data_IF_972428647573
#
_entry.id   IF_972428647573
#
_cell.length_a   1.000
_cell.length_b   1.000
_cell.length_c   1.000
_cell.angle_alpha   90.00
_cell.angle_beta   90.00
_cell.angle_gamma   90.00
#
_symmetry.space_group_name_H-M   'P 1'
#
loop_
_entity.id
_entity.type
_entity.pdbx_description
1 polymer ?
#
# COMPACT_ATOMS: atom_id res chain seq x y z
N UNK A 1 -38.46 82.29 -16.60
CA UNK A 1 -38.28 80.25 -16.08
C UNK A 1 -37.35 79.98 -17.19
N UNK A 2 -36.50 79.53 -16.15
CA UNK A 2 -35.32 79.32 -15.83
C UNK A 2 -35.19 77.60 -16.05
N UNK A 3 -34.60 77.19 -17.62
CA UNK A 3 -34.49 75.45 -17.23
C UNK A 3 -33.01 75.46 -17.23
N UNK A 4 -33.28 73.94 -16.65
CA UNK A 4 -31.98 73.66 -16.00
C UNK A 4 -30.52 73.48 -16.89
N UNK A 5 -29.34 73.70 -16.20
CA UNK A 5 -27.88 73.44 -16.74
C UNK A 5 -27.58 72.09 -16.28
N UNK A 6 -27.15 70.88 -17.39
CA UNK A 6 -26.56 70.03 -16.97
C UNK A 6 -24.99 70.31 -16.41
N UNK A 7 -24.64 69.86 -15.46
CA UNK A 7 -23.51 69.15 -14.81
C UNK A 7 -23.03 68.00 -14.71
N UNK A 8 -21.87 68.10 -15.72
CA UNK A 8 -21.27 66.37 -14.93
C UNK A 8 -20.64 66.29 -14.14
N UNK A 9 -20.99 64.83 -13.35
CA UNK A 9 -20.13 65.23 -12.21
C UNK A 9 -19.64 63.67 -12.02
N UNK A 10 -18.26 63.48 -12.18
CA UNK A 10 -17.71 62.54 -12.54
C UNK A 10 -17.36 61.67 -11.46
N UNK A 11 -17.21 60.37 -11.61
CA UNK A 11 -17.83 59.35 -10.30
C UNK A 11 -16.22 58.93 -10.09
N UNK A 12 -15.53 59.30 -9.48
CA UNK A 12 -14.18 58.60 -8.13
C UNK A 12 -14.90 57.12 -8.41
N UNK A 13 -13.93 56.06 -8.42
CA UNK A 13 -14.86 54.92 -8.31
C UNK A 13 -13.21 54.80 -6.75
N UNK A 14 -13.38 54.32 -5.91
CA UNK A 14 -12.88 54.33 -4.46
C UNK A 14 -12.97 52.62 -4.70
N UNK A 15 -11.82 52.14 -5.07
CA UNK A 15 -11.03 50.77 -4.83
C UNK A 15 -10.74 50.55 -4.07
N UNK A 16 -11.70 49.55 -2.90
CA UNK A 16 -11.12 48.82 -1.53
C UNK A 16 -10.42 47.53 -1.73
N UNK A 17 -9.28 48.05 -1.70
CA UNK A 17 -8.31 46.53 -1.61
C UNK A 17 -8.95 45.90 -0.07
N UNK A 18 -9.81 44.59 -0.42
CA UNK A 18 -10.08 43.71 0.71
C UNK A 18 -8.60 42.69 0.56
N UNK A 19 -7.74 43.19 1.23
CA UNK A 19 -6.87 42.14 2.04
C UNK A 19 -7.67 41.18 2.72
N UNK A 20 -7.82 39.86 1.63
CA UNK A 20 -8.75 38.97 2.39
C UNK A 20 -7.05 38.23 3.12
N UNK A 21 -6.70 38.34 4.34
CA UNK A 21 -6.26 38.06 5.61
C UNK A 21 -6.51 36.27 5.45
N UNK A 22 -5.86 35.52 4.73
CA UNK A 22 -6.05 33.82 4.73
C UNK A 22 -5.48 33.33 6.62
N UNK A 23 -6.53 33.75 7.38
CA UNK A 23 -6.30 33.15 8.61
C UNK A 23 -5.65 31.70 8.82
N UNK A 24 -4.46 31.43 8.29
CA UNK A 24 -4.30 30.40 8.90
C UNK A 24 -5.19 29.52 9.75
N UNK A 25 -6.25 28.45 9.91
CA UNK A 25 -6.79 27.84 10.71
C UNK A 25 -5.32 27.04 11.95
N UNK A 26 -5.90 27.94 12.50
CA UNK A 26 -4.99 26.89 13.93
C UNK A 26 -4.75 25.17 13.78
N UNK A 27 -4.02 24.69 13.34
CA UNK A 27 -3.65 23.07 13.33
C UNK A 27 -4.53 23.00 14.39
N UNK A 28 -5.94 21.81 13.78
CA UNK A 28 -6.25 20.89 15.26
C UNK A 28 -5.93 20.76 15.84
N UNK A 29 -7.04 20.30 16.90
CA UNK A 29 -6.06 19.74 18.11
C UNK A 29 -6.02 18.47 18.03
N UNK A 30 -5.30 16.97 18.15
CA UNK A 30 -5.33 15.86 17.56
C UNK A 30 -6.62 15.26 18.26
N UNK A 31 -7.53 14.49 17.86
CA UNK A 31 -8.74 13.81 18.10
C UNK A 31 -9.02 12.53 17.04
N UNK A 32 -9.51 11.58 18.37
CA UNK A 32 -9.74 10.28 17.80
C UNK A 32 -10.94 10.72 16.93
N UNK A 33 -10.65 10.42 15.56
CA UNK A 33 -11.77 10.65 14.52
C UNK A 33 -12.44 9.29 14.57
N UNK A 34 -12.58 7.92 14.45
CA UNK A 34 -13.09 6.89 14.53
C UNK A 34 -12.08 6.20 15.55
N UNK A 35 -13.01 4.79 15.43
CA UNK A 35 -12.50 3.25 15.93
C UNK A 35 -12.43 2.35 15.29
N UNK A 36 -11.62 1.13 15.80
CA UNK A 36 -11.79 0.22 14.94
C UNK A 36 -12.77 -0.81 16.01
N UNK A 37 -13.72 -1.33 15.83
CA UNK A 37 -14.24 -2.28 17.21
C UNK A 37 -14.53 -3.75 16.94
N UNK A 38 -13.99 -4.49 15.86
CA UNK A 38 -13.43 -5.33 15.64
C UNK A 38 -12.82 -5.39 14.08
N UNK A 39 -11.74 -6.64 14.06
CA UNK A 39 -10.90 -6.30 12.68
C UNK A 39 -10.63 -8.02 13.06
N UNK A 40 -10.47 -8.89 11.78
CA UNK A 40 -9.46 -10.00 11.69
C UNK A 40 -9.19 -10.17 10.06
N UNK A 41 -8.10 -10.67 10.21
CA UNK A 41 -7.18 -10.83 8.89
C UNK A 41 -7.46 -12.72 9.01
N UNK A 42 -7.58 -13.56 8.22
CA UNK A 42 -7.41 -14.71 8.04
C UNK A 42 -6.95 -15.07 6.69
N UNK A 43 -5.40 -15.68 6.85
CA UNK A 43 -4.43 -16.22 5.69
C UNK A 43 -4.95 -18.30 5.83
N UNK A 44 -5.61 -18.20 4.32
CA UNK A 44 -5.46 -19.91 4.14
C UNK A 44 -4.71 -20.52 3.27
N UNK A 45 -3.46 -21.16 3.68
CA UNK A 45 -2.62 -22.00 2.74
C UNK A 45 -3.54 -23.07 2.18
N UNK A 46 -3.69 -23.59 0.53
CA UNK A 46 -3.37 -24.43 0.22
C UNK A 46 -2.59 -25.13 0.16
N UNK A 47 -2.68 -26.60 0.04
CA UNK A 47 -1.57 -27.45 0.06
C UNK A 47 -0.71 -27.51 -1.95
N UNK A 48 -1.68 -27.25 -2.29
CA UNK A 48 -0.76 -26.69 -3.88
C UNK A 48 0.10 -25.16 -3.90
N UNK A 49 -0.27 -24.29 -2.51
CA UNK A 49 0.47 -22.96 -2.56
C UNK A 49 -0.34 -22.09 -3.02
N UNK A 50 -1.91 -21.93 -3.37
CA UNK A 50 -2.58 -21.24 -3.76
C UNK A 50 -2.99 -20.76 -2.09
N UNK A 51 -3.74 -19.76 -1.94
CA UNK A 51 -3.93 -19.11 -0.73
C UNK A 51 -4.82 -17.95 -0.83
N UNK A 52 -5.83 -17.83 0.03
CA UNK A 52 -6.46 -16.86 0.16
C UNK A 52 -7.02 -16.30 1.21
N UNK A 53 -7.27 -14.82 1.42
CA UNK A 53 -7.21 -13.42 2.37
C UNK A 53 -8.47 -13.50 2.81
N UNK A 54 -9.29 -13.90 3.91
CA UNK A 54 -10.17 -12.94 4.81
C UNK A 54 -10.20 -11.85 5.21
N UNK A 55 -10.45 -10.74 4.87
CA UNK A 55 -10.46 -9.42 5.95
C UNK A 55 -11.59 -8.87 6.31
N UNK A 56 -12.01 -8.71 7.40
CA UNK A 56 -13.45 -8.36 8.01
C UNK A 56 -13.09 -7.44 8.90
N UNK A 57 -13.17 -6.27 8.87
CA UNK A 57 -13.44 -5.02 9.89
C UNK A 57 -15.02 -4.30 9.94
N UNK A 58 -14.83 -3.60 11.23
CA UNK A 58 -16.20 -2.77 11.75
C UNK A 58 -15.46 -1.66 12.00
N UNK A 59 -16.06 -0.54 12.12
CA UNK A 59 -15.28 0.64 11.50
C UNK A 59 -16.65 1.80 12.46
N UNK A 60 -16.22 2.89 13.46
CA UNK A 60 -17.21 3.71 14.23
C UNK A 60 -16.62 5.02 13.79
N UNK A 61 -16.91 5.82 12.50
CA UNK A 61 -16.64 7.33 13.04
C UNK A 61 -17.40 7.86 14.43
N UNK A 62 -16.20 8.77 14.75
CA UNK A 62 -16.87 9.65 16.35
C UNK A 62 -16.75 11.11 15.80
N UNK A 63 -16.67 11.15 14.75
CA UNK A 63 -16.34 12.62 13.98
C UNK A 63 -17.03 12.89 12.54
N UNK A 64 -17.01 14.08 12.06
CA UNK A 64 -17.35 14.57 10.50
C UNK A 64 -16.48 14.01 9.81
N UNK A 65 -14.45 14.27 10.52
CA UNK A 65 -14.02 13.53 9.66
C UNK A 65 -13.65 12.07 9.75
N UNK A 66 -14.04 11.73 10.86
CA UNK A 66 -14.03 9.87 10.76
C UNK A 66 -15.15 9.43 9.62
N UNK A 67 -16.01 9.96 9.42
CA UNK A 67 -17.20 9.66 8.39
C UNK A 67 -16.80 9.70 7.05
N UNK A 68 -15.21 10.49 6.81
CA UNK A 68 -14.67 10.91 5.46
C UNK A 68 -13.51 9.38 5.72
N UNK A 69 -13.32 9.23 6.34
CA UNK A 69 -11.73 8.44 6.76
C UNK A 69 -12.31 6.89 6.71
N UNK A 70 -13.88 6.11 7.11
CA UNK A 70 -14.01 5.42 6.42
C UNK A 70 -15.59 5.02 5.86
N UNK A 71 -15.72 6.36 5.08
CA UNK A 71 -17.25 6.16 4.12
C UNK A 71 -16.96 5.65 2.80
N UNK A 72 -15.55 5.68 2.62
CA UNK A 72 -14.89 5.31 0.94
C UNK A 72 -14.09 4.12 1.85
N UNK A 73 -13.73 3.01 0.86
CA UNK A 73 -12.80 1.98 1.41
C UNK A 73 -12.60 1.72 -0.18
N UNK A 74 -11.30 1.17 -0.09
CA UNK A 74 -10.27 1.18 -1.28
C UNK A 74 -9.75 -0.30 -0.75
N UNK A 75 -9.66 -1.31 -1.94
CA UNK A 75 -9.08 -2.91 -1.70
C UNK A 75 -8.66 -2.71 -2.54
N UNK A 76 -7.29 -3.22 -2.69
CA UNK A 76 -6.09 -3.19 -3.71
C UNK A 76 -5.52 -4.09 -3.96
N UNK A 77 -5.39 -5.12 -5.07
CA UNK A 77 -4.73 -6.12 -5.51
C UNK A 77 -4.18 -6.12 -6.78
N UNK A 78 -3.33 -7.57 -6.92
CA UNK A 78 -2.26 -7.68 -7.79
C UNK A 78 -3.04 -8.47 -8.88
N UNK A 79 -3.48 -8.05 -9.75
CA UNK A 79 -5.05 -8.44 -11.08
C UNK A 79 -4.94 -9.71 -11.10
N UNK A 80 -3.14 -9.23 -11.88
CA UNK A 80 -3.12 -10.64 -12.54
C UNK A 80 -2.59 -11.92 -11.88
N UNK A 81 -2.73 -12.24 -10.66
CA UNK A 81 -2.69 -13.31 -10.01
C UNK A 81 -3.65 -13.46 -8.71
N UNK A 82 -4.26 -12.59 -8.65
CA UNK A 82 -5.03 -12.13 -7.40
C UNK A 82 -6.58 -11.95 -8.14
N UNK A 83 -7.84 -12.27 -6.96
CA UNK A 83 -9.10 -11.75 -7.23
C UNK A 83 -9.81 -11.20 -6.21
N UNK A 84 -10.32 -10.15 -5.93
CA UNK A 84 -11.03 -10.39 -4.96
C UNK A 84 -12.76 -10.08 -4.79
N UNK A 85 -13.54 -10.43 -3.79
CA UNK A 85 -14.82 -10.73 -3.78
C UNK A 85 -15.35 -10.13 -2.58
N UNK A 86 -16.05 -8.60 -2.55
CA UNK A 86 -16.93 -8.76 -1.50
C UNK A 86 -17.82 -9.27 -0.71
N UNK A 87 -17.84 -9.73 0.23
CA UNK A 87 -19.12 -10.95 0.75
C UNK A 87 -20.22 -10.15 1.48
N UNK A 88 -19.67 -8.91 2.51
CA UNK A 88 -20.32 -8.43 3.26
C UNK A 88 -20.24 -6.58 3.18
N UNK A 89 -21.02 -5.54 2.80
CA UNK A 89 -20.49 -4.30 3.16
C UNK A 89 -22.05 -3.34 3.33
N UNK A 90 -22.13 -2.56 4.25
CA UNK A 90 -22.86 -2.29 4.99
C UNK A 90 -23.06 -1.25 5.74
N UNK A 91 -24.09 0.10 5.97
CA UNK A 91 -23.67 0.97 7.57
C UNK A 91 -25.10 0.46 8.06
N UNK A 92 -24.66 -0.22 9.32
CA UNK A 92 -25.64 0.31 10.77
C UNK A 92 -25.60 1.41 11.17
N UNK A 93 -27.00 2.18 10.74
CA UNK A 93 -26.89 3.35 11.43
C UNK A 93 -27.15 3.45 12.74
N UNK A 94 -27.05 5.22 13.55
CA UNK A 94 -27.81 4.83 14.71
C UNK A 94 -28.80 4.33 15.11
N UNK A 95 -29.66 4.33 14.19
CA UNK A 95 -30.63 3.54 14.62
C UNK A 95 -30.81 2.26 14.48
N UNK A 96 -30.00 1.34 14.40
CA UNK A 96 -29.62 0.11 13.84
C UNK A 96 -30.23 -0.49 12.95
N UNK A 97 -30.72 1.07 11.78
CA UNK A 97 -31.23 0.27 10.10
C UNK A 97 -29.52 -0.29 9.50
N UNK A 98 -29.77 -1.46 8.76
CA UNK A 98 -28.85 -1.68 7.68
C UNK A 98 -29.27 -0.84 6.63
N UNK A 99 -28.10 -0.29 5.87
CA UNK A 99 -27.93 0.12 4.97
C UNK A 99 -26.90 -0.61 4.05
N UNK A 100 -27.10 -1.38 2.55
CA UNK A 100 -26.30 -1.89 1.78
C UNK A 100 -25.52 -1.22 1.19
N UNK A 101 -23.90 -1.77 0.60
CA UNK A 101 -23.56 -0.62 -0.62
C UNK A 101 -23.68 -1.88 -1.64
N UNK A 102 -24.62 -0.92 -2.67
CA UNK A 102 -25.01 -1.59 -3.63
C UNK A 102 -24.18 -1.68 -4.97
N UNK A 103 -24.55 -2.59 -6.16
CA UNK A 103 -23.37 -2.95 -6.85
C UNK A 103 -22.91 -1.54 -7.53
N UNK A 104 -23.85 -0.37 -7.35
CA UNK A 104 -23.03 0.62 -8.50
C UNK A 104 -22.21 1.19 -7.87
N UNK A 105 -22.11 0.98 -6.08
CA UNK A 105 -21.44 1.53 -5.15
C UNK A 105 -19.62 1.09 -5.09
N UNK A 106 -19.88 -0.10 -5.96
CA UNK A 106 -18.89 -0.92 -5.96
C UNK A 106 -18.23 -0.99 -7.08
N UNK A 107 -17.09 -0.09 -7.35
CA UNK A 107 -16.30 -0.12 -8.78
C UNK A 107 -14.73 0.12 -8.97
N UNK A 108 -14.08 0.03 -9.88
CA UNK A 108 -13.08 0.03 -10.04
C UNK A 108 -12.81 1.20 -10.57
N UNK A 109 -11.82 2.35 -9.97
CA UNK A 109 -11.86 3.82 -10.86
C UNK A 109 -11.27 3.90 -12.01
N UNK A 110 -11.48 4.58 -13.54
CA UNK A 110 -11.19 4.39 -14.72
C UNK A 110 -9.69 5.38 -14.52
N UNK A 111 -9.80 5.89 -13.45
CA UNK A 111 -8.31 6.93 -13.07
C UNK A 111 -7.32 6.77 -11.85
N UNK A 112 -7.99 5.43 -10.61
CA UNK A 112 -6.69 5.17 -10.07
C UNK A 112 -5.19 4.71 -10.28
N UNK A 113 -5.21 4.45 -11.17
CA UNK A 113 -3.71 4.50 -12.26
C UNK A 113 -3.31 5.25 -13.11
N UNK A 114 -3.36 6.63 -12.97
CA UNK A 114 -3.24 7.41 -14.43
C UNK A 114 -1.74 7.88 -13.75
N UNK A 115 -0.83 7.72 -12.92
CA UNK A 115 0.45 7.67 -12.70
C UNK A 115 1.10 7.22 -13.86
N UNK A 116 2.62 7.63 -14.18
CA UNK A 116 3.52 6.75 -14.66
C UNK A 116 4.13 5.22 -14.91
N UNK A 117 3.29 4.77 -12.99
CA UNK A 117 3.89 3.76 -12.89
C UNK A 117 3.12 2.92 -12.92
N UNK A 118 1.67 3.16 -13.58
CA UNK A 118 0.57 1.92 -13.77
C UNK A 118 1.31 1.02 -15.27
N UNK A 119 1.86 1.83 -16.02
CA UNK A 119 2.64 0.75 -16.86
C UNK A 119 3.50 -0.37 -16.46
N UNK A 120 3.60 -0.14 -15.14
CA UNK A 120 4.59 -1.49 -15.08
C UNK A 120 3.83 -2.33 -13.51
N UNK A 121 2.58 -1.81 -13.40
CA UNK A 121 1.35 -2.72 -12.96
C UNK A 121 0.27 -3.08 -13.28
N UNK A 122 0.17 -4.39 -13.16
CA UNK A 122 -0.92 -5.33 -13.13
C UNK A 122 -2.38 -4.85 -12.05
N UNK A 123 -1.99 -3.70 -10.75
CA UNK A 123 -2.67 -3.67 -9.41
C UNK A 123 -4.50 -3.31 -10.04
N UNK A 124 -5.18 -3.38 -9.70
CA UNK A 124 -6.69 -2.80 -9.59
C UNK A 124 -6.71 -2.11 -8.20
N UNK A 125 -7.93 -1.17 -7.85
CA UNK A 125 -8.05 -0.97 -6.61
C UNK A 125 -10.07 -0.77 -6.93
N UNK A 126 -10.15 -1.55 -6.21
CA UNK A 126 -11.85 -1.59 -6.06
C UNK A 126 -12.06 -0.86 -4.93
N UNK A 127 -13.07 0.40 -5.31
CA UNK A 127 -13.38 1.22 -4.40
C UNK A 127 -14.83 0.78 -4.06
N UNK A 128 -15.52 1.39 -2.43
CA UNK A 128 -16.81 0.94 -2.04
C UNK A 128 -17.01 2.17 -1.13
N UNK A 129 -18.01 3.06 -1.95
CA UNK A 129 -18.77 3.79 -0.99
C UNK A 129 -20.11 3.63 -0.49
N UNK A 130 -19.84 4.25 0.66
CA UNK A 130 -21.01 3.49 1.49
C UNK A 130 -21.77 4.84 2.30
N UNK A 131 -23.43 4.73 2.17
CA UNK A 131 -24.11 5.46 2.15
C UNK A 131 -24.86 5.38 3.92
N UNK A 132 -25.36 6.61 4.16
CA UNK A 132 -26.04 6.68 5.17
C UNK A 132 -24.53 6.91 6.73
N UNK A 133 -23.60 6.87 6.36
CA UNK A 133 -22.53 7.08 7.27
C UNK A 133 -22.50 7.90 8.08
N UNK A 134 -22.73 8.35 9.38
CA UNK A 134 -23.07 9.54 10.30
C UNK A 134 -21.92 8.83 11.53
N UNK A 135 -21.23 10.17 12.21
CA UNK A 135 -20.96 9.76 13.43
C UNK A 135 -22.13 8.74 14.43
N UNK A 136 -20.93 7.47 15.14
CA UNK A 136 -21.97 6.86 15.84
C UNK A 136 -22.40 5.62 15.45
N UNK A 137 -22.78 5.44 13.53
CA UNK A 137 -22.68 4.85 12.50
C UNK A 137 -21.54 3.46 12.92
N UNK A 138 -21.82 2.35 12.56
CA UNK A 138 -21.25 1.15 12.28
C UNK A 138 -20.67 1.23 10.68
N UNK A 139 -19.52 0.97 10.16
CA UNK A 139 -19.40 0.42 9.08
C UNK A 139 -18.48 -0.77 9.10
N UNK A 140 -19.56 -1.82 8.46
CA UNK A 140 -19.21 -3.11 8.51
C UNK A 140 -18.69 -3.79 6.91
N UNK A 141 -17.53 -4.42 7.03
CA UNK A 141 -16.70 -4.99 5.67
C UNK A 141 -16.40 -5.83 5.81
N UNK A 142 -16.75 -6.92 4.95
CA UNK A 142 -16.42 -8.69 4.44
C UNK A 142 -15.99 -8.58 3.42
N UNK A 143 -14.88 -8.69 2.86
CA UNK A 143 -14.28 -9.36 1.68
C UNK A 143 -12.97 -10.84 1.41
N UNK A 144 -13.03 -11.54 0.64
CA UNK A 144 -12.15 -12.62 0.52
C UNK A 144 -11.28 -11.78 -0.97
N UNK A 145 -9.64 -12.17 -0.70
CA UNK A 145 -9.20 -12.22 -1.82
C UNK A 145 -8.90 -13.71 -1.73
N UNK A 146 -8.63 -14.25 -3.39
CA UNK A 146 -8.03 -15.59 -4.14
C UNK A 146 -7.04 -15.04 -4.51
N UNK A 147 -5.81 -15.76 -4.40
CA UNK A 147 -4.32 -15.77 -4.75
C UNK A 147 -4.02 -17.00 -5.09
N UNK A 148 -3.10 -17.00 -7.05
CA UNK A 148 -3.03 -18.43 -7.83
C UNK A 148 -2.09 -18.55 -7.30
N UNK A 149 -0.94 -18.02 -6.74
CA UNK A 149 0.10 -17.92 -6.01
C UNK A 149 0.90 -16.90 -4.92
N UNK A 150 1.72 -17.12 -4.31
CA UNK A 150 2.39 -15.97 -2.92
C UNK A 150 2.95 -14.99 -3.66
N UNK A 151 3.06 -14.31 -3.78
CA UNK A 151 4.28 -12.87 -3.77
C UNK A 151 5.64 -12.73 -4.06
N UNK A 152 5.54 -13.59 -2.89
CA UNK A 152 6.94 -14.77 -3.17
C UNK A 152 7.16 -16.21 -2.88
N UNK A 153 8.08 -17.23 -3.60
CA UNK A 153 7.60 -18.36 -3.79
C UNK A 153 7.90 -18.95 -2.26
N UNK A 154 7.03 -19.91 -2.15
CA UNK A 154 7.33 -20.51 -0.80
C UNK A 154 7.15 -19.40 1.00
N UNK A 155 6.47 -18.42 0.52
CA UNK A 155 6.44 -16.93 1.72
C UNK A 155 5.12 -17.23 2.14
N UNK A 156 4.63 -17.38 2.96
CA UNK A 156 2.98 -16.62 3.39
C UNK A 156 3.19 -16.14 4.51
N UNK A 157 3.04 -14.93 4.51
CA UNK A 157 3.31 -13.80 5.63
C UNK A 157 1.84 -13.22 5.90
N UNK A 158 1.87 -12.58 7.09
CA UNK A 158 0.35 -11.38 7.44
C UNK A 158 0.84 -10.88 8.53
N UNK A 159 0.79 -9.42 8.41
CA UNK A 159 1.41 -8.83 9.47
C UNK A 159 0.21 -7.38 9.94
N UNK A 160 -0.38 -6.83 11.14
CA UNK A 160 -0.49 -6.21 11.92
C UNK A 160 -0.20 -5.18 12.26
N UNK A 161 -0.43 -3.87 12.10
CA UNK A 161 0.14 -2.70 13.39
C UNK A 161 -0.75 -1.92 13.34
N UNK A 162 -1.04 -1.83 14.70
CA UNK A 162 -1.87 -1.29 15.42
C UNK A 162 -1.18 0.57 15.57
N UNK A 163 -1.80 1.12 14.72
CA UNK A 163 -1.63 3.11 14.62
C UNK A 163 -1.91 3.46 15.92
N UNK A 164 -1.09 3.84 16.86
CA UNK A 164 -1.78 4.64 18.07
C UNK A 164 -2.62 5.40 18.19
N UNK A 165 -3.35 6.53 17.11
CA UNK A 165 -4.06 7.37 16.91
C UNK A 165 -5.10 6.50 16.95
N UNK A 166 -5.24 5.55 16.49
CA UNK A 166 -6.70 4.98 15.99
C UNK A 166 -6.92 3.87 17.32
N UNK A 167 -8.46 4.06 17.78
CA UNK A 167 -8.47 2.43 19.31
C UNK A 167 -9.08 1.87 18.37
N UNK A 168 -8.34 0.79 18.80
CA UNK A 168 -8.45 -0.50 18.10
C UNK A 168 -9.53 -1.93 19.38
N UNK A 169 -10.40 -1.93 19.21
CA UNK A 169 -11.36 -2.68 20.44
C UNK A 169 -10.78 -4.54 20.77
N UNK A 170 -11.00 -4.42 19.39
CA UNK A 170 -10.17 -6.07 19.46
C UNK A 170 -9.82 -6.20 17.98
N UNK A 171 -8.68 -6.75 17.35
CA UNK A 171 -8.45 -7.32 16.54
C UNK A 171 -7.60 -8.64 16.33
N UNK A 172 -7.56 -9.83 15.44
CA UNK A 172 -6.96 -10.80 15.67
C UNK A 172 -6.70 -11.14 13.84
N UNK A 173 -5.52 -11.92 13.62
CA UNK A 173 -4.55 -12.29 12.80
C UNK A 173 -4.20 -13.27 12.53
N UNK A 174 -4.00 -13.92 11.48
CA UNK A 174 -4.61 -15.68 11.56
C UNK A 174 -3.98 -15.91 10.21
N UNK A 175 -3.12 -17.44 9.71
CA UNK A 175 -2.28 -18.10 9.08
C UNK A 175 -2.60 -19.60 9.71
N UNK A 176 -3.64 -20.29 8.50
CA UNK A 176 -3.98 -21.58 8.86
C UNK A 176 -3.22 -22.53 7.44
N UNK A 177 -2.66 -23.15 7.69
CA UNK A 177 -1.15 -23.83 6.35
C UNK A 177 -1.43 -25.17 6.65
N UNK A 178 -1.32 -26.10 5.91
CA UNK A 178 -1.04 -27.21 6.02
C UNK A 178 0.44 -27.53 7.59
N UNK A 179 0.42 -28.73 8.33
CA UNK A 179 1.46 -28.66 9.27
C UNK A 179 3.26 -29.07 8.79
N UNK A 180 3.43 -29.48 7.41
CA UNK A 180 4.20 -29.43 6.30
C UNK A 180 5.31 -28.29 6.59
N UNK A 181 4.76 -26.68 6.89
CA UNK A 181 4.72 -25.61 6.78
C UNK A 181 4.66 -25.32 8.18
N UNK A 182 6.24 -24.85 8.96
CA UNK A 182 6.12 -24.49 10.16
C UNK A 182 5.99 -22.91 9.92
N UNK A 183 5.13 -22.62 11.05
CA UNK A 183 4.67 -21.40 11.54
C UNK A 183 5.12 -20.65 12.17
N UNK A 184 5.47 -19.06 12.43
CA UNK A 184 6.19 -18.28 13.08
C UNK A 184 5.60 -17.17 13.44
N UNK A 185 5.56 -16.99 14.74
CA UNK A 185 5.05 -15.47 14.96
C UNK A 185 6.06 -14.50 15.51
N UNK A 186 6.06 -13.51 15.47
CA UNK A 186 6.66 -12.40 16.08
C UNK A 186 6.09 -10.99 16.44
N UNK A 187 6.36 -10.24 17.68
CA UNK A 187 4.86 -9.62 17.86
C UNK A 187 6.12 -8.04 18.50
N UNK A 188 5.62 -6.75 18.66
CA UNK A 188 5.97 -5.64 19.25
C UNK A 188 4.28 -5.50 20.32
N UNK A 189 4.16 -5.26 21.61
CA UNK A 189 3.01 -4.69 22.25
C UNK A 189 2.44 -5.90 22.32
N UNK A 190 0.83 -5.56 22.91
CA UNK A 190 -0.04 -6.60 24.08
C UNK A 190 -0.35 -7.50 22.85
N UNK A 191 0.26 -7.99 21.92
CA UNK A 191 -0.14 -9.57 20.94
C UNK A 191 0.03 -10.64 21.80
N UNK A 192 -1.18 -11.65 21.42
CA UNK A 192 -1.40 -13.12 22.17
C UNK A 192 -1.39 -14.04 21.12
N UNK A 193 -0.40 -14.72 21.30
CA UNK A 193 -0.56 -16.16 19.76
C UNK A 193 -1.39 -17.23 20.76
N UNK A 194 -2.32 -17.65 19.85
CA UNK A 194 -3.02 -19.07 20.11
C UNK A 194 -2.62 -19.76 18.94
N UNK A 195 -2.58 -21.34 19.13
CA UNK A 195 -2.79 -22.44 18.15
C UNK A 195 -3.40 -23.48 18.73
N UNK A 196 -3.66 -24.04 16.95
CA UNK A 196 -5.08 -24.71 16.77
C UNK A 196 -4.77 -25.88 15.59
N UNK A 197 -4.80 -26.88 15.63
CA UNK A 197 -4.49 -28.27 14.88
C UNK A 197 -6.25 -29.15 14.16
N UNK A 198 -6.59 -28.98 13.26
CA UNK A 198 -7.73 -29.97 12.58
C UNK A 198 -6.75 -30.40 11.40
N UNK A 199 -6.96 -31.99 11.70
CA UNK A 199 -6.58 -32.82 10.49
C UNK A 199 -4.84 -33.02 10.23
N UNK A 200 -4.97 -32.37 9.48
CA UNK A 200 -2.94 -32.03 8.70
C UNK A 200 -3.00 -30.77 8.52
N UNK A 201 -3.99 -29.48 9.11
CA UNK A 201 -3.55 -28.18 9.29
C UNK A 201 -3.74 -27.62 10.19
N UNK A 202 -2.75 -26.74 10.61
CA UNK A 202 -2.36 -25.92 11.88
C UNK A 202 -3.13 -24.54 11.73
N UNK A 203 -3.24 -23.82 12.97
CA UNK A 203 -4.15 -22.54 12.55
C UNK A 203 -3.30 -21.92 14.22
N UNK A 204 -1.96 -20.63 13.27
CA UNK A 204 -1.55 -20.02 14.50
C UNK A 204 -2.61 -18.48 14.37
N UNK A 205 -3.12 -17.83 15.47
CA UNK A 205 -3.71 -16.78 15.55
C UNK A 205 -3.13 -15.97 16.32
N UNK A 206 -2.82 -14.56 16.12
CA UNK A 206 -2.46 -13.61 16.98
C UNK A 206 -3.43 -12.61 17.11
N UNK A 207 -4.10 -12.29 18.70
CA UNK A 207 -4.89 -11.37 19.07
C UNK A 207 -4.40 -9.86 19.60
N UNK A 208 -4.81 -9.21 19.98
CA UNK A 208 -4.48 -7.75 20.36
C UNK A 208 -5.82 -7.19 20.88
N UNK A 209 -5.86 -5.77 22.04
CA UNK A 209 -6.52 -4.55 21.42
C UNK A 209 -5.60 -3.58 22.20
N UNK A 210 -6.06 -2.44 21.46
CA UNK A 210 -5.20 -1.31 21.56
C UNK A 210 -6.24 0.07 21.70
N UNK A 211 -6.88 0.16 23.41
CA UNK A 211 -7.80 1.12 23.28
C UNK A 211 -7.39 2.38 23.46
N UNK A 212 -6.27 2.49 24.32
CA UNK A 212 -5.77 3.53 24.47
C UNK A 212 -5.06 4.36 23.32
N UNK A 213 -5.02 5.53 22.63
CA UNK A 213 -4.64 5.98 21.86
C UNK A 213 -3.20 7.32 21.88
N UNK A 214 -2.50 7.58 21.49
CA UNK A 214 -1.10 8.62 21.39
C UNK A 214 -1.00 9.18 20.32
N UNK A 215 -0.58 10.23 19.74
CA UNK A 215 -0.78 11.09 18.86
C UNK A 215 0.84 11.69 18.72
N UNK A 216 1.74 10.39 18.16
CA UNK A 216 3.09 10.98 17.81
C UNK A 216 3.06 12.46 17.25
N UNK A 217 3.83 13.50 17.37
CA UNK A 217 4.68 14.42 16.59
C UNK A 217 4.73 14.41 15.35
N UNK A 218 4.65 14.98 14.30
CA UNK A 218 4.86 15.15 12.74
C UNK A 218 6.43 15.12 12.87
N UNK A 219 7.06 14.07 11.64
CA UNK A 219 7.63 13.86 11.73
C UNK A 219 8.60 12.43 12.51
N UNK A 220 7.57 11.52 13.25
CA UNK A 220 8.08 10.43 13.42
C UNK A 220 8.46 9.26 12.56
N UNK A 221 9.13 8.53 13.07
CA UNK A 221 9.57 7.07 12.18
C UNK A 221 7.91 6.75 11.59
N UNK A 222 8.52 5.77 10.81
CA UNK A 222 7.55 4.69 10.07
C UNK A 222 6.43 3.90 10.87
N UNK A 223 5.08 4.02 11.29
CA UNK A 223 4.25 3.42 12.22
C UNK A 223 5.06 2.20 12.30
N UNK A 224 5.28 1.16 11.44
CA UNK A 224 6.13 -0.40 11.55
C UNK A 224 7.15 -0.09 12.42
N UNK A 225 8.04 0.84 13.12
CA UNK A 225 9.42 0.87 13.49
C UNK A 225 8.99 1.21 14.99
N UNK A 226 7.59 1.67 15.10
CA UNK A 226 7.42 1.55 17.13
C UNK A 226 6.39 1.59 17.21
N UNK A 227 5.11 1.15 16.47
CA UNK A 227 4.10 0.60 16.93
C UNK A 227 3.50 -0.59 16.89
N UNK A 228 2.11 -1.14 18.31
CA UNK A 228 2.06 -2.39 18.42
C UNK A 228 1.89 -3.33 17.17
N UNK A 229 2.94 -4.40 16.79
CA UNK A 229 2.55 -4.80 15.27
C UNK A 229 2.89 -6.19 15.42
N UNK A 230 2.24 -7.26 15.48
CA UNK A 230 2.45 -9.05 15.11
C UNK A 230 2.88 -9.42 13.64
N UNK A 231 3.77 -10.24 13.79
CA UNK A 231 3.69 -10.75 11.95
C UNK A 231 3.72 -12.06 12.19
N UNK A 232 2.94 -12.49 11.29
CA UNK A 232 2.87 -14.22 11.12
C UNK A 232 3.53 -15.09 9.85
N UNK A 233 4.64 -15.80 9.57
CA UNK A 233 5.04 -16.03 8.59
C UNK A 233 5.15 -17.62 8.63
N UNK A 234 5.33 -17.95 7.42
CA UNK A 234 5.93 -19.46 6.64
C UNK A 234 7.53 -19.15 6.82
N UNK A 235 7.99 -17.81 6.68
CA UNK A 235 9.56 -17.94 6.76
C UNK A 235 10.25 -17.62 8.16
N UNK A 236 11.27 -18.63 8.45
CA UNK A 236 11.90 -18.39 9.72
C UNK A 236 12.67 -17.05 10.31
N UNK A 237 13.38 -16.37 8.46
CA UNK A 237 14.49 -15.39 9.09
C UNK A 237 14.30 -14.77 7.99
N UNK A 238 14.83 -13.47 7.63
CA UNK A 238 15.27 -12.69 6.35
C UNK A 238 16.06 -13.07 5.69
N UNK A 239 16.87 -14.39 5.77
CA UNK A 239 17.92 -14.68 4.71
C UNK A 239 16.71 -15.76 3.87
N UNK A 240 15.75 -16.57 4.43
CA UNK A 240 14.66 -17.30 3.84
C UNK A 240 13.84 -16.44 2.77
N UNK A 241 13.15 -14.90 3.08
CA UNK A 241 12.61 -14.12 2.17
C UNK A 241 13.28 -13.75 1.27
N UNK A 242 15.01 -13.28 1.83
CA UNK A 242 15.95 -13.29 0.60
C UNK A 242 15.86 -13.94 -0.85
N UNK A 243 16.11 -14.98 -0.06
CA UNK A 243 15.67 -16.25 -0.86
C UNK A 243 15.08 -16.39 -2.38
N UNK A 244 13.66 -16.13 -1.32
CA UNK A 244 12.39 -15.88 -2.46
C UNK A 244 12.28 -15.15 -3.20
N UNK A 245 12.43 -13.95 -2.49
CA UNK A 245 12.79 -12.93 -3.49
C UNK A 245 13.91 -12.93 -4.88
N UNK A 246 14.61 -13.44 -4.16
CA UNK A 246 16.09 -13.39 -5.48
C UNK A 246 15.70 -15.25 -6.68
N UNK A 247 15.00 -15.70 -6.34
CA UNK A 247 13.81 -16.68 -6.73
C UNK A 247 13.24 -16.06 -7.93
N UNK A 248 12.09 -15.10 -7.43
CA UNK A 248 11.41 -14.37 -8.15
C UNK A 248 11.63 -13.52 -9.28
N UNK A 249 13.01 -12.30 -8.24
CA UNK A 249 14.02 -11.49 -9.29
C UNK A 249 14.90 -12.08 -10.34
N UNK A 250 15.35 -13.23 -10.49
CA UNK A 250 16.25 -14.13 -10.94
C UNK A 250 16.49 -13.81 -12.71
N UNK A 251 15.59 -13.81 -12.81
CA UNK A 251 15.58 -13.13 -14.51
C UNK A 251 15.49 -11.60 -14.71
N UNK A 252 15.32 -10.89 -13.95
CA UNK A 252 15.25 -9.78 -14.27
C UNK A 252 16.51 -9.12 -14.40
N UNK A 253 17.42 -9.20 -13.98
CA UNK A 253 19.10 -9.01 -14.01
C UNK A 253 19.73 -9.21 -15.63
N UNK A 254 19.07 -10.11 -16.04
CA UNK A 254 19.89 -11.21 -17.25
C UNK A 254 20.88 -10.31 -18.05
N UNK A 255 21.59 -9.86 -18.44
CA UNK A 255 22.71 -9.57 -18.95
C UNK A 255 22.86 -9.56 -20.83
N UNK A 256 21.82 -9.11 -21.49
CA UNK A 256 21.39 -8.91 -22.90
C UNK A 256 22.68 -8.83 -23.33
N UNK A 257 22.10 -8.57 -24.96
CA UNK A 257 23.37 -8.05 -25.93
C UNK A 257 23.26 -6.48 -26.04
N UNK A 258 21.58 -5.93 -25.74
CA UNK A 258 21.49 -4.61 -25.83
C UNK A 258 22.02 -4.05 -24.27
N UNK A 259 21.72 -4.98 -22.99
CA UNK A 259 22.15 -4.43 -21.98
C UNK A 259 23.73 -4.27 -21.94
N UNK A 260 24.56 -4.84 -22.19
CA UNK A 260 25.95 -5.03 -22.71
C UNK A 260 26.69 -4.01 -23.69
N UNK A 261 26.01 -3.55 -24.43
CA UNK A 261 26.20 -2.43 -25.90
C UNK A 261 26.11 -1.60 -25.05
N UNK A 262 25.12 -0.82 -24.17
CA UNK A 262 24.70 0.32 -23.37
C UNK A 262 25.70 0.72 -22.39
N UNK A 263 25.86 -0.93 -21.26
CA UNK A 263 26.68 -0.91 -20.44
C UNK A 263 28.29 -0.42 -21.06
N UNK A 264 28.50 -0.85 -22.07
CA UNK A 264 30.16 -0.65 -22.50
C UNK A 264 29.87 0.99 -23.01
N UNK A 265 29.15 1.47 -23.70
CA UNK A 265 29.20 2.92 -24.50
C UNK A 265 29.45 3.34 -22.97
N UNK A 266 28.27 3.20 -21.63
CA UNK A 266 28.34 4.20 -20.58
C UNK A 266 29.44 4.29 -20.17
N UNK A 267 30.36 2.61 -20.04
CA UNK A 267 31.62 2.56 -19.71
C UNK A 267 33.17 2.97 -20.26
N UNK A 268 32.54 3.24 -21.12
CA UNK A 268 33.78 4.30 -22.26
C UNK A 268 35.05 3.82 -21.80
N UNK A 269 35.39 2.68 -21.36
CA UNK A 269 37.08 2.67 -21.30
C UNK A 269 37.12 2.08 -19.39
N UNK A 270 36.15 3.13 -18.84
CA UNK A 270 36.51 2.89 -17.77
C UNK A 270 35.93 1.48 -16.66
N UNK A 271 37.00 1.45 -15.66
CA UNK A 271 36.41 0.11 -14.65
C UNK A 271 36.47 0.85 -13.67
N UNK A 272 36.39 -0.30 -12.45
CA UNK A 272 36.32 0.33 -10.79
C UNK A 272 35.49 1.35 -10.30
N UNK A 273 35.55 1.87 -9.64
CA UNK A 273 34.59 2.93 -9.38
C UNK A 273 34.00 3.70 -10.33
N UNK A 274 34.82 3.96 -11.02
CA UNK A 274 34.34 5.16 -12.25
C UNK A 274 33.55 4.46 -12.89
N UNK A 275 33.48 3.47 -13.42
CA UNK A 275 31.87 2.51 -14.19
C UNK A 275 30.93 2.77 -13.38
N UNK A 276 31.02 2.61 -12.09
CA UNK A 276 29.84 2.60 -10.98
C UNK A 276 29.30 4.08 -11.12
N UNK A 277 30.14 5.31 -10.92
CA UNK A 277 29.60 6.82 -11.07
C UNK A 277 28.87 6.61 -12.33
N UNK A 278 29.79 6.53 -13.44
CA UNK A 278 29.00 6.75 -14.88
C UNK A 278 27.87 5.96 -15.37
N UNK A 279 27.70 4.53 -14.98
CA UNK A 279 26.54 3.77 -14.98
C UNK A 279 25.31 4.87 -13.99
N UNK A 280 25.83 4.96 -13.16
CA UNK A 280 24.54 5.76 -11.79
C UNK A 280 24.35 6.69 -12.44
N UNK A 281 24.83 7.54 -12.74
CA UNK A 281 24.59 8.87 -13.35
C UNK A 281 23.92 8.71 -14.50
N UNK A 282 24.31 8.19 -15.41
CA UNK A 282 23.25 7.73 -16.98
C UNK A 282 22.25 7.79 -16.40
N UNK A 283 22.11 6.78 -15.56
CA UNK A 283 20.22 6.13 -15.16
C UNK A 283 19.82 7.62 -14.95
N UNK A 284 20.32 8.18 -13.86
CA UNK A 284 19.80 9.28 -13.43
C UNK A 284 18.96 10.46 -14.13
N UNK A 285 20.01 10.45 -15.67
CA UNK A 285 19.73 11.27 -16.56
C UNK A 285 18.52 10.85 -17.94
N UNK A 286 18.61 9.08 -17.94
CA UNK A 286 18.13 8.41 -18.85
C UNK A 286 17.13 7.82 -18.75
N UNK A 287 16.72 7.50 -17.50
CA UNK A 287 15.45 6.44 -16.94
C UNK A 287 14.84 7.27 -15.93
N UNK A 288 13.65 7.26 -16.02
CA UNK A 288 12.64 7.86 -15.65
C UNK A 288 11.66 6.91 -14.47
N UNK A 289 12.33 7.32 -13.41
CA UNK A 289 11.69 6.73 -11.63
C UNK A 289 10.43 6.70 -12.07
N UNK A 290 9.46 6.41 -11.75
CA UNK A 290 8.12 6.36 -11.20
C UNK A 290 7.81 5.32 -9.96
N UNK A 291 6.60 5.77 -9.00
CA UNK A 291 6.27 5.04 -8.36
C UNK A 291 5.76 3.83 -8.32
N UNK A 292 5.54 2.39 -7.99
CA UNK A 292 4.69 1.46 -8.26
C UNK A 292 4.18 1.03 -6.27
N UNK A 293 3.05 0.76 -6.59
CA UNK A 293 2.72 0.01 -4.86
C UNK A 293 2.86 -1.39 -5.18
N UNK A 294 3.76 -1.96 -4.27
CA UNK A 294 4.20 -3.35 -4.78
C UNK A 294 3.15 -4.25 -4.01
N UNK A 295 2.19 -3.90 -3.15
CA UNK A 295 0.97 -4.67 -2.91
C UNK A 295 0.31 -5.04 -3.94
N UNK A 296 0.01 -4.13 -4.88
CA UNK A 296 -1.27 -4.43 -5.87
C UNK A 296 -0.05 -4.69 -6.87
N UNK A 297 1.31 -4.20 -7.31
CA UNK A 297 1.77 -4.94 -8.86
C UNK A 297 2.23 -6.51 -8.20
N UNK A 298 2.55 -6.70 -7.40
CA UNK A 298 3.07 -8.30 -6.81
C UNK A 298 4.68 -7.27 -6.83
N UNK A 299 5.66 -8.17 -6.08
CA UNK A 299 7.29 -8.10 -5.96
C UNK A 299 8.32 -8.27 -7.49
N UNK A 300 7.49 -8.89 -8.61
CA UNK A 300 8.36 -9.18 -9.76
C UNK A 300 9.01 -8.38 -10.30
N UNK A 301 9.84 -7.53 -10.30
CA UNK A 301 10.53 -7.00 -10.72
C UNK A 301 10.14 -6.77 -12.69
N UNK A 302 10.27 -5.56 -13.07
CA UNK A 302 10.31 -5.23 -14.51
C UNK A 302 11.67 -5.75 -15.35
N UNK A 303 11.84 -6.56 -16.02
CA UNK A 303 13.85 -6.87 -16.66
C UNK A 303 14.45 -5.90 -17.10
N UNK A 304 15.56 -5.55 -16.77
CA UNK A 304 16.57 -4.76 -17.05
C UNK A 304 16.27 -4.27 -18.48
N UNK A 305 16.15 -5.28 -19.48
CA UNK A 305 16.04 -4.72 -20.92
C UNK A 305 14.59 -4.55 -21.18
N UNK A 306 13.40 -4.66 -20.44
CA UNK A 306 12.06 -3.90 -20.77
C UNK A 306 12.36 -2.08 -19.97
N UNK A 307 13.17 -2.47 -18.85
CA UNK A 307 14.02 -1.02 -18.39
C UNK A 307 14.52 -0.20 -19.17
N UNK A 308 15.47 -0.68 -19.75
CA UNK A 308 16.33 -0.08 -20.73
C UNK A 308 15.63 0.52 -22.13
N UNK A 309 14.62 -0.29 -22.38
CA UNK A 309 14.14 0.24 -23.90
C UNK A 309 12.98 0.93 -23.32
N UNK A 310 12.48 0.97 -22.48
CA UNK A 310 11.33 1.98 -21.92
C UNK A 310 12.09 3.13 -21.89
N UNK A 311 13.01 2.87 -20.92
CA UNK A 311 13.70 4.49 -19.98
C UNK A 311 12.82 4.73 -19.30
N UNK A 312 12.27 3.77 -18.49
CA UNK A 312 11.21 3.94 -17.44
C UNK A 312 11.24 2.49 -16.63
N UNK A 313 11.26 3.13 -15.08
CA UNK A 313 11.63 1.48 -14.31
C UNK A 313 10.90 2.59 -12.19
N UNK A 314 10.57 1.55 -11.94
CA UNK A 314 10.38 1.63 -10.23
C UNK A 314 11.72 0.98 -9.43
N UNK A 315 11.77 1.27 -8.40
CA UNK A 315 12.83 1.35 -7.73
C UNK A 315 13.15 -0.04 -8.22
N UNK A 316 12.96 -1.69 -7.98
CA UNK A 316 13.28 -2.96 -8.36
C UNK A 316 13.50 -2.84 -9.72
N UNK A 317 12.90 -2.19 -10.77
CA UNK A 317 13.07 -2.09 -12.20
C UNK A 317 14.72 -1.47 -12.54
N UNK A 318 14.77 -0.53 -11.45
CA UNK A 318 16.28 0.60 -11.78
C UNK A 318 17.21 -0.78 -10.99
N UNK A 319 17.11 -0.82 -10.33
CA UNK A 319 17.83 -1.92 -9.37
C UNK A 319 18.51 -3.04 -10.21
N UNK A 320 17.35 -3.74 -10.95
CA UNK A 320 17.48 -4.76 -12.03
C UNK A 320 18.17 -4.38 -13.26
N UNK A 321 17.94 -2.86 -13.78
CA UNK A 321 18.83 -2.15 -14.50
C UNK A 321 20.64 -2.04 -14.54
N UNK A 322 20.51 -1.38 -13.10
CA UNK A 322 22.16 -1.34 -12.78
C UNK A 322 22.74 -2.18 -12.57
N UNK A 323 22.22 -3.12 -11.81
CA UNK A 323 23.03 -4.87 -11.04
C UNK A 323 22.99 -5.28 -13.25
N UNK A 324 22.47 -5.27 -13.83
CA UNK A 324 22.71 -6.08 -15.05
C UNK A 324 23.68 -5.38 -15.68
N UNK A 325 23.69 -3.93 -16.21
CA UNK A 325 24.46 -3.00 -16.61
C UNK A 325 26.34 -3.37 -16.04
N UNK A 326 26.26 -3.12 -14.82
CA UNK A 326 27.59 -3.75 -13.40
C UNK A 326 27.82 -4.80 -13.97
N UNK A 327 26.95 -6.26 -14.05
CA UNK A 327 27.27 -7.15 -14.88
C UNK A 327 28.50 -7.23 -15.87
N UNK A 328 27.61 -6.45 -16.79
CA UNK A 328 27.94 -6.46 -18.27
C UNK A 328 29.44 -6.15 -18.37
N UNK A 329 30.16 -5.35 -16.96
CA UNK A 329 31.30 -4.67 -17.63
C UNK A 329 31.93 -5.43 -16.73
N UNK A 330 32.08 -6.55 -15.57
CA UNK A 330 32.59 -7.63 -14.92
C UNK A 330 32.51 -7.46 -13.25
N UNK A 331 31.95 -6.11 -13.16
CA UNK A 331 31.84 -5.95 -11.40
C UNK A 331 30.45 -7.13 -10.58
N UNK A 332 31.02 -7.67 -9.77
CA UNK A 332 30.68 -8.56 -8.79
C UNK A 332 30.06 -7.34 -7.74
N UNK A 333 29.53 -6.30 -7.62
CA UNK A 333 29.14 -5.82 -6.41
C UNK A 333 27.63 -5.84 -6.43
N UNK A 334 26.77 -6.54 -7.38
CA UNK A 334 25.48 -6.85 -7.33
C UNK A 334 25.71 -8.26 -7.02
N UNK A 335 25.56 -8.35 -6.15
CA UNK A 335 25.79 -10.44 -5.90
C UNK A 335 24.05 -10.96 -6.10
N UNK A 336 24.10 -11.91 -6.67
CA UNK A 336 22.62 -12.75 -6.43
C UNK A 336 23.17 -13.35 -5.12
#
# INVERSE_FOLDING_TARGET
MKPNKTAIASAISLACLVLAVQANAAPATPQVNYQILKQSIALHVNADGSYSETVSRVSQPLTIAGVSAVGHVEIAYPANFATVKVLDAYTETVTHQRVDVVSSQIFNPVHADRRAGAVLSDGHVMSLLYSAVTPGAEVHLKYMETFKRPYLPGVYAISEALAPEIPVQATDISITAPKSMRLYFQARGPWHETRASSGDMETLTASAASPSVDFPPMNTAAITQYASMAVLSTASDWPAIAQAYDQLAGNAMQVTPAIRAMARKVADGAGGEVVVARIYHWMQQHVQSVNVDYHHAGFQPPTAQSTLARSLGDSNANVALLCAMLHAQGSPRCRR
#
